data_IF_601063938138
#
_entry.id   IF_601063938138
#
_cell.length_a   1.000
_cell.length_b   1.000
_cell.length_c   1.000
_cell.angle_alpha   90.00
_cell.angle_beta   90.00
_cell.angle_gamma   90.00
#
_symmetry.space_group_name_H-M   'P 1'
#
loop_
_entity.id
_entity.type
_entity.pdbx_description
1 polymer ?
#
# COMPACT_ATOMS: atom_id res chain seq x y z
N UNK A 1 -34.89 50.17 -15.87
CA UNK A 1 -34.10 49.04 -15.75
C UNK A 1 -32.94 49.24 -17.06
N UNK A 2 -31.78 49.19 -16.32
CA UNK A 2 -30.39 49.35 -17.39
C UNK A 2 -30.04 47.92 -17.87
N UNK A 3 -29.98 48.06 -19.60
CA UNK A 3 -29.55 46.88 -20.03
C UNK A 3 -28.39 45.99 -20.08
N UNK A 4 -27.75 46.20 -19.23
CA UNK A 4 -26.27 46.27 -19.41
C UNK A 4 -25.70 44.96 -17.86
N UNK A 5 -26.82 45.35 -17.55
CA UNK A 5 -25.98 43.90 -16.15
C UNK A 5 -26.39 42.19 -16.74
N UNK A 6 -25.47 42.22 -17.93
CA UNK A 6 -25.45 40.58 -17.56
C UNK A 6 -24.30 40.20 -16.49
N UNK A 7 -24.93 38.69 -15.85
CA UNK A 7 -23.59 38.10 -15.27
C UNK A 7 -22.79 37.17 -15.45
N UNK A 8 -21.82 38.18 -15.61
CA UNK A 8 -20.26 37.70 -16.19
C UNK A 8 -20.31 36.33 -15.15
N UNK A 9 -19.95 35.30 -15.49
CA UNK A 9 -19.80 33.78 -14.89
C UNK A 9 -18.10 34.01 -14.94
N UNK A 10 -17.77 34.10 -13.45
CA UNK A 10 -16.18 33.62 -12.82
C UNK A 10 -15.22 32.78 -13.66
N UNK A 11 -14.20 33.30 -13.76
CA UNK A 11 -13.55 32.56 -14.42
C UNK A 11 -12.99 31.05 -14.09
N UNK A 12 -13.28 29.52 -14.87
CA UNK A 12 -13.22 28.66 -14.43
C UNK A 12 -11.75 28.66 -13.99
N UNK A 13 -11.53 28.21 -12.60
CA UNK A 13 -9.92 27.76 -12.24
C UNK A 13 -8.85 26.47 -13.33
N UNK A 14 -8.02 26.87 -13.17
CA UNK A 14 -7.68 25.83 -14.13
C UNK A 14 -6.93 24.37 -13.61
N UNK A 15 -6.89 23.48 -14.45
CA UNK A 15 -7.17 22.15 -14.49
C UNK A 15 -5.89 22.06 -12.44
N UNK A 16 -6.06 20.79 -11.69
CA UNK A 16 -4.87 20.63 -11.13
C UNK A 16 -4.15 20.23 -11.99
N UNK A 17 -2.80 20.12 -11.04
CA UNK A 17 -1.56 19.69 -11.68
C UNK A 17 -0.74 18.80 -10.56
N UNK A 18 0.05 17.87 -10.19
CA UNK A 18 0.33 16.88 -9.66
C UNK A 18 1.97 16.96 -9.37
N UNK A 19 2.02 17.87 -8.53
CA UNK A 19 3.43 18.14 -8.37
C UNK A 19 4.46 16.56 -7.82
N UNK A 20 5.72 16.76 -8.09
CA UNK A 20 6.26 15.42 -7.51
C UNK A 20 6.04 15.42 -6.25
N UNK A 21 6.50 16.03 -5.36
CA UNK A 21 6.24 16.34 -3.65
C UNK A 21 5.07 15.63 -3.32
N UNK A 22 4.14 15.99 -3.79
CA UNK A 22 2.64 15.57 -3.51
C UNK A 22 2.35 13.89 -4.10
N UNK A 23 3.10 13.82 -5.38
CA UNK A 23 3.56 12.51 -5.55
C UNK A 23 3.82 11.37 -4.40
N UNK A 24 5.28 11.74 -3.77
CA UNK A 24 5.53 11.13 -3.08
C UNK A 24 4.86 11.49 -1.92
N UNK A 25 4.29 12.23 -1.14
CA UNK A 25 3.15 11.97 -0.24
C UNK A 25 2.33 11.10 -0.12
N UNK A 26 1.40 11.32 -1.52
CA UNK A 26 0.29 10.57 -2.05
C UNK A 26 0.68 8.21 -1.44
N UNK A 27 1.77 8.34 -2.43
CA UNK A 27 2.69 6.99 -2.58
C UNK A 27 3.42 6.82 -0.63
N UNK A 28 3.38 7.74 0.14
CA UNK A 28 4.14 7.19 1.01
C UNK A 28 2.84 6.55 2.09
N UNK A 29 1.93 7.84 2.07
CA UNK A 29 0.82 7.97 2.85
C UNK A 29 0.11 6.57 2.47
N UNK A 30 -0.11 6.01 1.25
CA UNK A 30 -0.92 5.33 0.72
C UNK A 30 -0.19 3.70 0.83
N UNK A 31 1.38 3.69 0.91
CA UNK A 31 2.15 2.62 1.45
C UNK A 31 1.90 2.71 3.09
N UNK A 32 1.95 3.11 3.59
CA UNK A 32 1.30 3.24 5.46
C UNK A 32 -0.22 2.61 5.20
N UNK A 33 -0.98 2.40 4.13
CA UNK A 33 -2.58 2.43 4.36
C UNK A 33 -3.13 3.22 4.77
N UNK A 34 -2.84 4.43 4.52
CA UNK A 34 -3.55 5.53 4.97
C UNK A 34 -5.21 5.84 4.21
N UNK A 35 -6.25 5.81 4.66
CA UNK A 35 -8.01 6.15 3.72
C UNK A 35 -7.09 7.51 3.20
N UNK A 36 -8.01 7.02 1.59
CA UNK A 36 -7.73 8.05 0.48
C UNK A 36 -8.11 9.33 1.16
N UNK A 37 -9.42 9.39 1.75
CA UNK A 37 -10.21 10.34 2.27
C UNK A 37 -9.44 11.09 3.60
N UNK A 38 -8.67 11.01 4.12
CA UNK A 38 -7.31 11.61 4.59
C UNK A 38 -6.58 11.84 4.10
N UNK A 39 -5.84 11.24 3.31
CA UNK A 39 -4.47 12.06 2.41
C UNK A 39 -5.36 12.68 1.53
N UNK A 40 -6.64 13.28 0.98
CA UNK A 40 -7.39 14.28 0.69
C UNK A 40 -7.10 15.76 1.42
N UNK A 41 -7.11 15.33 2.73
CA UNK A 41 -6.78 16.73 3.64
C UNK A 41 -5.37 17.02 3.58
N UNK A 42 -4.49 15.98 3.19
CA UNK A 42 -2.95 16.57 3.17
C UNK A 42 -2.81 17.15 1.96
N UNK A 43 -3.31 16.52 0.88
CA UNK A 43 -2.54 17.01 -0.59
C UNK A 43 -3.55 18.54 -0.82
N UNK A 44 -3.04 20.17 -1.07
CA UNK A 44 -3.08 20.75 -1.23
C UNK A 44 -3.57 21.30 -3.09
N UNK A 45 -5.17 21.38 -3.56
CA UNK A 45 -4.96 22.40 -4.43
C UNK A 45 -4.03 23.71 -4.91
N UNK A 46 -4.35 24.25 -5.74
CA UNK A 46 -3.58 25.29 -6.36
C UNK A 46 -4.20 26.50 -5.49
N UNK A 47 -5.66 26.49 -5.01
CA UNK A 47 -6.36 27.57 -4.44
C UNK A 47 -5.92 27.36 -2.79
N UNK A 48 -5.11 26.57 -2.21
CA UNK A 48 -4.49 26.04 -0.85
C UNK A 48 -5.46 25.65 0.14
N UNK A 49 -6.14 24.96 -0.80
CA UNK A 49 -7.62 24.34 -0.27
C UNK A 49 -7.19 22.52 -0.28
N UNK A 50 -8.09 21.79 0.63
CA UNK A 50 -7.63 19.75 0.13
C UNK A 50 -7.93 19.70 -1.38
N UNK A 51 -7.99 18.65 -2.00
CA UNK A 51 -8.35 18.15 -2.99
C UNK A 51 -9.39 17.10 -2.97
N UNK A 52 -10.46 17.14 -3.68
CA UNK A 52 -11.40 15.89 -3.52
C UNK A 52 -11.11 14.54 -3.98
N UNK A 53 -11.58 13.89 -3.74
CA UNK A 53 -11.06 12.03 -3.88
C UNK A 53 -11.48 12.11 -4.99
N UNK A 54 -11.74 12.48 -6.22
CA UNK A 54 -12.17 12.24 -7.97
C UNK A 54 -10.79 12.89 -8.38
N UNK A 55 -10.06 14.04 -8.00
CA UNK A 55 -9.07 14.54 -8.37
C UNK A 55 -7.50 13.78 -7.72
N UNK A 56 -7.80 13.15 -6.48
CA UNK A 56 -7.07 12.20 -5.68
C UNK A 56 -6.49 10.85 -6.93
N UNK A 57 -8.06 10.48 -7.44
CA UNK A 57 -7.96 9.00 -8.18
C UNK A 57 -7.43 9.29 -9.39
N UNK A 58 -7.46 10.60 -10.29
CA UNK A 58 -7.37 10.85 -11.71
C UNK A 58 -5.72 11.29 -11.33
N UNK A 59 -5.43 12.02 -10.55
CA UNK A 59 -3.87 12.45 -10.78
C UNK A 59 -3.46 11.63 -10.09
N UNK A 60 -3.10 10.81 -8.96
CA UNK A 60 -2.73 9.89 -8.62
C UNK A 60 -2.89 8.01 -8.47
N UNK A 61 -3.63 7.77 -9.72
CA UNK A 61 -3.87 6.50 -9.71
C UNK A 61 -2.57 5.05 -9.93
N UNK A 62 -1.34 5.90 -10.22
CA UNK A 62 -0.16 5.01 -10.19
C UNK A 62 0.22 4.79 -8.94
N UNK A 63 0.51 5.82 -8.15
CA UNK A 63 0.80 6.04 -6.77
C UNK A 63 -0.01 4.95 -5.97
N UNK A 64 -1.53 5.39 -5.87
CA UNK A 64 -2.51 4.52 -4.93
C UNK A 64 -2.62 3.08 -5.31
N UNK A 65 -2.18 2.51 -6.59
CA UNK A 65 -1.99 1.42 -7.24
C UNK A 65 -0.58 0.15 -6.86
N UNK A 66 0.37 1.36 -6.88
CA UNK A 66 1.59 0.72 -6.99
C UNK A 66 2.35 0.81 -5.26
N UNK A 67 1.68 1.52 -4.53
CA UNK A 67 2.36 2.18 -3.35
C UNK A 67 2.25 1.21 -1.85
N UNK A 68 1.57 -0.04 -1.92
CA UNK A 68 1.07 -1.45 -1.05
C UNK A 68 2.39 -2.33 -1.45
N UNK A 69 2.46 -2.59 -2.87
CA UNK A 69 3.21 -3.39 -3.45
C UNK A 69 4.47 -2.91 -3.29
N UNK A 70 5.03 -1.35 -3.63
CA UNK A 70 6.63 -1.46 -3.48
C UNK A 70 6.52 -1.42 -1.77
N UNK A 71 5.55 -0.89 -0.77
CA UNK A 71 5.84 -0.97 0.61
C UNK A 71 6.42 -2.30 0.92
N UNK A 72 5.32 -3.53 1.04
CA UNK A 72 5.88 -4.88 0.68
C UNK A 72 7.30 -5.31 0.26
N UNK A 73 7.14 -5.09 -1.53
CA UNK A 73 8.99 -4.95 -1.46
C UNK A 73 9.91 -4.71 -0.85
N UNK A 74 10.05 -3.44 -0.06
CA UNK A 74 10.82 -2.51 0.84
C UNK A 74 11.03 -3.52 2.05
N UNK A 75 9.89 -3.71 2.80
CA UNK A 75 10.03 -4.79 3.71
C UNK A 75 10.79 -6.58 3.78
N UNK A 76 10.06 -6.65 2.75
CA UNK A 76 10.73 -8.29 2.02
C UNK A 76 12.19 -8.36 2.01
N UNK A 77 12.86 -7.62 1.06
CA UNK A 77 13.69 -7.07 1.22
C UNK A 77 14.92 -6.68 2.21
N UNK A 78 14.35 -6.08 3.25
CA UNK A 78 15.22 -5.63 4.32
C UNK A 78 15.15 -6.94 5.10
N UNK A 79 13.78 -7.46 5.38
CA UNK A 79 14.11 -9.17 6.18
C UNK A 79 14.91 -9.95 5.54
N UNK A 80 14.73 -9.92 4.40
CA UNK A 80 15.97 -10.85 3.06
C UNK A 80 17.21 -10.75 3.59
N UNK A 81 17.67 -9.65 4.01
CA UNK A 81 18.82 -9.00 3.95
C UNK A 81 19.35 -9.50 5.41
N UNK A 82 18.65 -9.46 6.44
CA UNK A 82 18.64 -9.64 7.99
C UNK A 82 18.75 -11.50 7.93
N UNK A 83 17.99 -12.08 7.00
CA UNK A 83 17.46 -13.42 7.24
C UNK A 83 19.64 -14.16 6.33
N UNK A 84 19.75 -13.20 5.57
CA UNK A 84 21.03 -14.06 4.83
C UNK A 84 22.36 -13.21 5.54
N UNK A 85 22.61 -12.42 5.86
CA UNK A 85 23.63 -11.61 6.50
C UNK A 85 24.06 -11.85 7.68
N UNK A 86 25.43 -12.66 7.85
CA UNK A 86 26.07 -13.50 8.74
C UNK A 86 26.52 -12.60 10.05
N UNK A 87 26.13 -11.02 9.84
CA UNK A 87 26.60 -10.00 10.82
C UNK A 87 25.33 -9.48 11.17
N UNK A 88 23.72 -9.85 10.53
CA UNK A 88 22.87 -9.59 10.98
C UNK A 88 22.41 -8.75 12.12
N UNK A 89 21.87 -7.76 12.10
CA UNK A 89 21.61 -6.95 13.80
C UNK A 89 19.97 -7.22 13.77
N UNK A 90 19.54 -7.93 14.23
CA UNK A 90 18.08 -8.45 14.82
C UNK A 90 16.78 -7.40 15.32
N UNK A 91 17.07 -6.20 15.18
CA UNK A 91 16.05 -5.13 16.15
C UNK A 91 15.09 -4.80 15.12
N UNK A 92 14.75 -4.91 14.34
CA UNK A 92 13.44 -4.49 13.37
C UNK A 92 12.66 -5.98 13.11
N UNK A 93 13.23 -7.05 12.88
CA UNK A 93 12.53 -8.33 12.36
C UNK A 93 11.43 -8.93 12.70
N UNK A 94 11.33 -8.77 14.33
CA UNK A 94 9.56 -8.64 14.36
C UNK A 94 8.65 -7.92 14.07
N UNK A 95 9.28 -6.88 13.96
CA UNK A 95 8.34 -5.32 12.74
C UNK A 95 8.21 -5.91 11.86
N UNK A 96 9.48 -6.48 10.39
CA UNK A 96 9.05 -6.92 9.78
C UNK A 96 8.04 -7.93 9.24
N UNK A 97 8.19 -9.20 10.02
CA UNK A 97 7.51 -10.07 10.22
C UNK A 97 5.77 -9.69 10.08
N UNK A 98 5.65 -9.13 11.21
CA UNK A 98 4.36 -8.64 11.54
C UNK A 98 3.75 -7.63 10.41
N UNK A 99 4.71 -7.03 9.98
CA UNK A 99 4.30 -6.29 8.55
C UNK A 99 3.80 -6.84 7.49
N UNK A 100 4.74 -8.11 7.06
CA UNK A 100 4.51 -9.62 5.74
C UNK A 100 3.41 -9.73 5.92
N UNK A 101 3.06 -10.22 7.70
CA UNK A 101 1.56 -11.21 7.86
C UNK A 101 0.81 -10.58 7.64
N UNK A 102 0.58 -8.85 7.83
CA UNK A 102 -0.88 -8.17 8.43
C UNK A 102 -0.88 -7.29 7.05
N UNK A 103 0.42 -7.23 6.22
CA UNK A 103 0.01 -6.35 5.19
C UNK A 103 0.40 -7.02 3.41
N UNK A 104 1.36 -7.91 3.54
CA UNK A 104 1.73 -8.69 2.36
C UNK A 104 1.15 -10.31 2.50
N UNK A 105 -0.07 -10.86 3.63
CA UNK A 105 -0.36 -11.82 3.78
C UNK A 105 0.07 -13.24 3.34
N UNK A 106 1.30 -12.80 4.24
CA UNK A 106 2.16 -13.79 4.11
C UNK A 106 1.72 -14.80 5.32
N UNK A 107 1.85 -16.54 5.36
CA UNK A 107 1.35 -17.23 6.36
C UNK A 107 2.30 -18.38 6.84
N UNK A 108 2.18 -18.94 7.35
CA UNK A 108 3.06 -20.38 7.09
C UNK A 108 1.96 -21.34 6.15
N UNK A 109 2.43 -22.26 5.96
CA UNK A 109 1.55 -23.24 5.44
C UNK A 109 1.10 -24.25 6.84
N UNK A 110 -0.17 -24.69 7.11
CA UNK A 110 -0.43 -25.30 7.39
C UNK A 110 0.11 -27.10 7.81
N UNK A 111 0.92 -27.38 8.81
CA UNK A 111 1.24 -28.62 8.72
C UNK A 111 0.43 -29.69 7.78
N UNK A 112 1.29 -30.12 6.66
CA UNK A 112 0.73 -31.59 5.95
C UNK A 112 0.04 -32.36 6.82
N UNK A 113 -0.72 -32.50 7.35
CA UNK A 113 -1.46 -33.86 7.66
C UNK A 113 -0.89 -34.99 6.23
N UNK A 114 0.54 -35.47 7.53
CA UNK A 114 0.75 -37.03 6.11
C UNK A 114 -0.23 -37.53 6.52
N UNK A 115 -1.32 -37.86 5.80
CA UNK A 115 -2.04 -38.89 5.57
C UNK A 115 -1.29 -40.52 5.45
N UNK A 116 -0.67 -40.84 6.69
CA UNK A 116 -0.24 -42.05 6.84
C UNK A 116 -1.72 -43.18 6.27
N UNK A 117 -1.64 -43.35 5.19
CA UNK A 117 -1.89 -44.28 4.47
C UNK A 117 -1.40 -44.44 3.71
N UNK A 118 -0.09 -45.00 4.40
CA UNK A 118 0.99 -45.71 3.15
C UNK A 118 0.89 -47.20 3.48
N UNK A 119 0.14 -47.32 2.00
CA UNK A 119 -0.21 -48.87 1.53
C UNK A 119 0.60 -49.95 2.26
N UNK A 120 2.00 -49.91 2.46
CA UNK A 120 2.81 -50.40 2.82
C UNK A 120 3.16 -50.62 4.32
N UNK A 121 2.79 -50.23 5.21
CA UNK A 121 3.02 -50.21 6.23
C UNK A 121 1.69 -51.66 6.40
N UNK A 122 2.31 -52.67 6.73
CA UNK A 122 1.54 -53.90 6.23
C UNK A 122 1.38 -54.59 8.44
N UNK A 123 0.43 -54.34 8.84
CA UNK A 123 -0.27 -54.34 9.87
C UNK A 123 -0.47 -55.70 10.55
N UNK A 124 0.27 -56.55 10.42
CA UNK A 124 0.66 -57.36 10.50
C UNK A 124 1.77 -58.55 10.42
N UNK A 125 3.13 -57.94 11.26
CA UNK A 125 4.26 -58.98 10.71
C UNK A 125 4.66 -60.20 11.11
N UNK A 126 3.60 -60.94 11.55
CA UNK A 126 3.82 -62.11 12.81
C UNK A 126 2.52 -63.28 12.39
N UNK A 127 3.03 -63.56 10.87
CA UNK A 127 1.98 -65.09 10.99
C UNK A 127 2.95 -65.79 9.90
#
# INVERSE_FOLDING_TARGET
MNPQDKPTRKPRNPPFEATEEQRRTVEMMSAMGIPQEDICQVVLGRSGKPIDAKTLRKHFSEELATAAMKANVKVANALFCVATDPKGGSRAVTAQIFWLKTRAGWRESPPRDIQDNDPFIDPNPEL
#
